data_IF_907524211583
#
_entry.id   IF_907524211583
#
_cell.length_a   1.000
_cell.length_b   1.000
_cell.length_c   1.000
_cell.angle_alpha   90.00
_cell.angle_beta   90.00
_cell.angle_gamma   90.00
#
_symmetry.space_group_name_H-M   'P 1'
#
loop_
_entity.id
_entity.type
_entity.pdbx_description
1 polymer ?
#
# COMPACT_ATOMS: atom_id res chain seq x y z
N UNK A 1 -28.75 7.13 31.76
CA UNK A 1 -28.36 7.84 30.90
C UNK A 1 -28.60 7.29 29.57
N UNK A 2 -29.69 7.28 29.10
CA UNK A 2 -30.42 6.30 27.27
C UNK A 2 -29.30 7.28 26.48
N UNK A 3 -29.22 6.83 25.16
CA UNK A 3 -29.16 6.66 23.84
C UNK A 3 -29.07 7.80 23.36
N UNK A 4 -27.67 8.39 22.32
CA UNK A 4 -28.51 7.88 20.67
C UNK A 4 -27.50 8.34 19.66
N UNK A 5 -27.24 7.92 19.04
CA UNK A 5 -27.01 7.20 17.36
C UNK A 5 -26.75 9.34 16.84
N UNK A 6 -25.56 10.09 16.46
CA UNK A 6 -25.45 10.82 15.83
C UNK A 6 -25.37 10.10 14.03
N UNK A 7 -26.37 10.72 13.32
CA UNK A 7 -27.02 10.12 12.18
C UNK A 7 -25.68 10.90 10.72
N UNK A 8 -25.08 10.33 10.15
CA UNK A 8 -24.49 11.28 9.13
C UNK A 8 -25.46 11.44 8.14
N UNK A 9 -25.02 12.56 8.39
CA UNK A 9 -26.09 13.70 7.04
C UNK A 9 -25.17 13.11 5.91
N UNK A 10 -25.98 13.18 4.44
CA UNK A 10 -25.86 13.35 3.07
C UNK A 10 -26.02 14.55 2.75
N UNK A 11 -24.90 15.34 2.21
CA UNK A 11 -24.93 16.62 1.54
C UNK A 11 -24.41 16.08 -0.04
N UNK A 12 -25.83 15.56 -0.98
CA UNK A 12 -25.45 15.76 -2.16
C UNK A 12 -25.49 16.95 -3.00
N UNK A 13 -24.10 17.41 -3.33
CA UNK A 13 -24.32 18.58 -4.39
C UNK A 13 -24.15 18.10 -5.82
N UNK A 14 -25.55 18.78 -5.58
CA UNK A 14 -25.78 18.93 -7.68
C UNK A 14 -25.25 19.96 -7.84
N UNK A 15 -24.45 19.36 -9.18
CA UNK A 15 -23.61 20.68 -9.71
C UNK A 15 -24.39 20.48 -11.28
N UNK A 16 -25.29 21.02 -11.53
CA UNK A 16 -25.75 21.29 -13.16
C UNK A 16 -24.80 22.18 -14.33
N UNK A 17 -24.15 21.19 -14.96
CA UNK A 17 -22.95 21.85 -15.87
C UNK A 17 -23.66 21.15 -17.53
N UNK A 18 -24.28 21.67 -17.92
CA UNK A 18 -25.12 21.04 -19.02
C UNK A 18 -23.78 22.08 -20.18
N UNK A 19 -23.42 21.07 -20.91
CA UNK A 19 -22.84 22.00 -21.98
C UNK A 19 -22.85 20.92 -23.04
N UNK A 20 -23.26 20.23 -23.95
CA UNK A 20 -23.32 19.53 -25.26
C UNK A 20 -22.32 20.13 -26.68
N UNK A 21 -21.41 19.59 -27.43
CA UNK A 21 -22.12 19.45 -28.65
C UNK A 21 -22.11 18.46 -29.24
N UNK A 22 -22.85 18.04 -30.65
CA UNK A 22 -23.14 16.94 -31.56
C UNK A 22 -21.82 16.47 -32.23
N UNK A 23 -21.57 14.76 -32.23
CA UNK A 23 -21.13 14.27 -33.10
C UNK A 23 -21.17 12.59 -33.21
N UNK A 24 -21.65 12.84 -34.45
CA UNK A 24 -21.75 12.00 -35.28
C UNK A 24 -21.32 9.82 -34.50
N UNK A 25 -22.12 8.88 -35.02
CA UNK A 25 -22.10 7.42 -35.44
C UNK A 25 -21.13 6.84 -35.23
N UNK A 26 -21.99 5.59 -34.40
CA UNK A 26 -21.33 4.20 -35.05
C UNK A 26 -20.46 3.52 -34.12
N UNK A 27 -20.86 2.27 -33.83
CA UNK A 27 -20.63 1.36 -33.42
C UNK A 27 -21.39 0.54 -31.29
N UNK A 28 -22.55 -0.18 -31.84
CA UNK A 28 -22.52 -1.04 -30.59
C UNK A 28 -21.53 -1.75 -30.47
N UNK A 29 -20.19 -1.66 -29.74
CA UNK A 29 -19.32 -2.41 -28.87
C UNK A 29 -19.87 -3.00 -27.70
N UNK A 30 -20.44 -4.14 -27.87
CA UNK A 30 -20.48 -5.35 -26.83
C UNK A 30 -18.90 -5.64 -26.20
N UNK A 31 -19.07 -4.69 -25.41
CA UNK A 31 -17.82 -4.74 -24.39
C UNK A 31 -18.22 -6.41 -23.33
N UNK A 32 -17.70 -7.34 -23.94
CA UNK A 32 -17.31 -8.25 -23.70
C UNK A 32 -16.91 -8.12 -22.34
N UNK A 33 -17.04 -8.78 -21.23
CA UNK A 33 -16.51 -8.70 -19.85
C UNK A 33 -14.97 -9.84 -19.94
N UNK A 34 -13.61 -8.77 -19.89
CA UNK A 34 -11.93 -9.26 -20.13
C UNK A 34 -12.26 -10.24 -18.54
N UNK A 35 -12.52 -11.29 -18.83
CA UNK A 35 -12.02 -12.06 -17.72
C UNK A 35 -9.75 -11.59 -17.44
N UNK A 36 -10.50 -10.92 -16.54
CA UNK A 36 -8.94 -10.03 -16.46
C UNK A 36 -8.65 -10.94 -15.62
N UNK A 37 -7.27 -11.97 -15.78
CA UNK A 37 -6.55 -12.98 -15.06
C UNK A 37 -6.62 -11.89 -13.74
N UNK A 38 -6.78 -12.41 -12.51
CA UNK A 38 -6.42 -11.96 -11.47
C UNK A 38 -4.97 -12.11 -11.36
N UNK A 39 -4.32 -11.52 -11.73
CA UNK A 39 -2.82 -11.39 -11.25
C UNK A 39 -2.73 -10.85 -10.09
N UNK A 40 -2.77 -12.24 -8.86
CA UNK A 40 -2.73 -12.88 -7.64
C UNK A 40 -1.37 -11.28 -7.02
N UNK A 41 -2.16 -10.42 -6.29
CA UNK A 41 -1.15 -9.28 -5.69
C UNK A 41 -0.53 -9.52 -5.31
N UNK A 42 0.67 -10.65 -5.04
CA UNK A 42 1.47 -10.84 -3.63
C UNK A 42 1.21 -9.38 -2.47
N UNK A 43 0.27 -9.49 -2.17
CA UNK A 43 0.27 -8.10 -1.41
C UNK A 43 0.63 -7.56 -0.37
N UNK A 44 1.31 -7.06 -0.88
CA UNK A 44 2.50 -6.47 0.03
C UNK A 44 1.86 -5.84 1.43
N UNK A 45 1.59 -6.96 2.53
CA UNK A 45 1.20 -6.55 3.52
C UNK A 45 1.49 -5.23 4.51
N UNK A 46 0.21 -4.24 4.82
CA UNK A 46 1.32 -2.99 5.42
C UNK A 46 1.19 -3.52 6.85
N UNK A 47 0.99 -4.60 7.26
CA UNK A 47 1.19 -5.38 8.16
C UNK A 47 2.87 -5.43 8.56
N UNK A 48 3.33 -6.18 7.09
CA UNK A 48 4.57 -6.75 7.63
C UNK A 48 5.49 -5.35 7.30
N UNK A 49 5.07 -4.32 7.08
CA UNK A 49 6.30 -3.40 6.51
C UNK A 49 6.37 -2.27 7.59
N UNK A 50 4.77 -2.44 8.75
CA UNK A 50 4.68 -2.22 9.96
C UNK A 50 5.71 -2.64 11.22
N UNK A 51 5.72 -3.58 10.94
CA UNK A 51 6.39 -5.03 12.25
C UNK A 51 7.45 -4.47 11.60
N UNK A 52 8.08 -4.34 10.65
CA UNK A 52 10.15 -3.89 9.68
C UNK A 52 10.12 -2.32 10.54
N UNK A 53 9.53 -2.23 10.57
CA UNK A 53 9.65 -0.65 11.33
C UNK A 53 9.39 -0.24 12.41
N UNK A 54 8.56 -1.45 13.13
CA UNK A 54 8.42 -0.98 14.66
C UNK A 54 9.61 -1.60 15.46
N UNK A 55 10.35 -3.21 15.06
CA UNK A 55 11.38 -3.36 15.52
C UNK A 55 12.01 -2.27 15.11
N UNK A 56 12.76 -1.45 13.59
CA UNK A 56 13.83 -0.56 13.82
C UNK A 56 13.56 0.72 15.26
N UNK A 57 12.29 0.67 15.33
CA UNK A 57 12.01 1.54 16.47
C UNK A 57 12.00 2.01 17.51
N UNK A 58 12.16 0.29 17.89
CA UNK A 58 11.95 -0.38 19.27
C UNK A 58 13.98 -0.25 19.20
N UNK A 59 14.37 -0.33 18.64
CA UNK A 59 16.11 -0.53 18.51
C UNK A 59 16.31 0.41 18.97
N UNK A 60 16.12 1.59 18.13
CA UNK A 60 16.36 2.99 18.46
C UNK A 60 17.05 3.45 17.40
N UNK A 61 16.77 2.95 16.21
CA UNK A 61 16.42 3.49 14.55
C UNK A 61 15.58 4.77 14.26
N UNK A 62 16.14 5.47 13.37
CA UNK A 62 15.26 6.87 12.87
C UNK A 62 14.41 5.99 11.71
N UNK A 63 13.41 5.44 11.97
CA UNK A 63 11.72 5.02 10.51
C UNK A 63 12.11 6.35 10.00
N UNK A 64 12.68 6.24 8.79
CA UNK A 64 12.36 7.47 7.55
C UNK A 64 11.89 6.73 6.35
N UNK A 65 11.64 7.74 5.21
CA UNK A 65 11.32 7.09 3.93
C UNK A 65 12.34 5.85 3.46
N UNK A 66 13.18 5.65 3.79
CA UNK A 66 14.31 4.93 2.85
C UNK A 66 14.55 3.60 3.70
N UNK A 67 13.84 4.22 5.48
CA UNK A 67 13.46 2.22 5.89
C UNK A 67 12.29 1.64 5.16
N UNK A 68 11.29 2.70 5.17
CA UNK A 68 10.26 2.60 4.47
C UNK A 68 10.00 1.65 3.38
N UNK A 69 11.12 2.36 2.29
CA UNK A 69 11.20 1.23 1.18
C UNK A 69 12.25 -0.05 1.63
N UNK A 70 13.05 -0.32 2.48
CA UNK A 70 13.79 -1.17 2.35
C UNK A 70 12.63 -2.05 3.28
N UNK A 71 11.88 -1.98 3.95
CA UNK A 71 11.02 -3.09 4.76
C UNK A 71 9.79 -3.17 3.92
N UNK A 72 9.43 -2.33 2.57
CA UNK A 72 8.38 -2.55 1.48
C UNK A 72 9.64 -4.21 0.90
N UNK A 73 10.51 -3.61 0.20
CA UNK A 73 11.15 -4.52 -0.32
C UNK A 73 11.46 -6.17 0.26
N UNK A 74 11.64 -5.93 1.55
CA UNK A 74 11.73 -6.81 2.14
C UNK A 74 10.05 -7.91 2.70
N UNK A 75 9.33 -6.82 2.46
CA UNK A 75 7.61 -7.67 2.68
C UNK A 75 7.55 -8.52 1.11
N UNK A 76 8.38 -8.80 0.24
CA UNK A 76 7.94 -9.71 -0.35
C UNK A 76 8.93 -10.65 -0.85
N UNK A 77 8.49 -12.01 -1.09
CA UNK A 77 9.65 -13.09 -0.79
C UNK A 77 10.80 -13.04 -1.89
N UNK A 78 10.47 -12.46 -3.29
CA UNK A 78 10.84 -12.38 -4.03
C UNK A 78 12.26 -11.43 -3.83
N UNK A 79 12.39 -10.49 -3.07
CA UNK A 79 13.24 -9.39 -2.96
C UNK A 79 13.65 -9.20 -1.49
N UNK A 80 13.14 -9.68 -0.67
CA UNK A 80 13.77 -10.07 0.69
C UNK A 80 15.04 -9.85 0.96
N UNK A 81 16.21 -10.41 -0.17
CA UNK A 81 17.27 -10.63 0.11
C UNK A 81 18.21 -9.19 -0.05
N UNK A 82 17.42 -8.55 -0.85
CA UNK A 82 17.65 -6.74 -1.23
C UNK A 82 17.55 -6.25 0.19
N UNK A 83 16.46 -6.26 1.17
CA UNK A 83 15.84 -5.83 2.53
C UNK A 83 17.34 -5.02 3.25
N UNK A 84 18.05 -6.67 3.77
CA UNK A 84 18.85 -6.30 4.66
C UNK A 84 20.03 -5.28 4.29
N UNK A 85 20.51 -5.36 2.87
CA UNK A 85 21.38 -4.62 1.95
C UNK A 85 21.45 -2.98 2.13
N UNK A 86 19.49 -3.03 1.49
CA UNK A 86 19.30 -1.59 1.95
C UNK A 86 19.29 -1.09 3.18
N UNK A 87 18.85 -1.58 4.22
CA UNK A 87 19.15 -0.88 5.25
C UNK A 87 20.31 -0.66 6.30
N UNK A 88 21.36 -1.75 5.95
CA UNK A 88 22.89 -1.59 6.18
C UNK A 88 23.37 -0.20 5.05
N UNK A 89 23.07 0.27 4.04
CA UNK A 89 23.21 1.62 3.30
C UNK A 89 22.74 2.58 4.44
N UNK A 90 22.00 2.63 4.88
CA UNK A 90 21.35 3.82 6.01
C UNK A 90 21.78 3.50 7.77
N UNK A 91 23.04 2.53 7.60
CA UNK A 91 23.54 2.80 8.77
C UNK A 91 23.01 1.87 9.99
N UNK A 92 21.63 0.83 9.61
CA UNK A 92 21.47 0.00 10.68
C UNK A 92 22.49 -1.53 10.16
N UNK A 93 22.84 -2.02 11.84
CA UNK A 93 23.54 -2.89 11.80
C UNK A 93 23.28 -4.09 11.20
N UNK A 94 24.14 -4.97 10.74
CA UNK A 94 23.67 -6.10 10.15
C UNK A 94 23.07 -6.89 10.40
N UNK A 95 22.73 -7.27 11.78
CA UNK A 95 22.12 -8.40 12.60
C UNK A 95 20.71 -7.72 12.70
N UNK A 96 20.47 -6.40 13.39
CA UNK A 96 19.43 -5.65 13.12
C UNK A 96 18.62 -5.48 11.46
N UNK A 97 19.64 -5.16 10.60
CA UNK A 97 18.40 -5.42 9.43
C UNK A 97 17.76 -6.94 9.22
N UNK A 98 18.72 -7.57 9.09
CA UNK A 98 18.59 -9.13 8.89
C UNK A 98 17.64 -9.71 9.41
N UNK A 99 17.35 -9.33 11.25
CA UNK A 99 15.93 -9.45 11.83
C UNK A 99 15.17 -8.58 11.57
N UNK A 100 14.95 -7.34 10.87
CA UNK A 100 13.83 -6.68 10.24
C UNK A 100 13.40 -7.11 9.42
N UNK A 101 14.08 -7.57 8.07
CA UNK A 101 13.93 -8.03 7.11
C UNK A 101 13.45 -9.52 7.07
N UNK A 102 13.71 -10.72 8.74
CA UNK A 102 12.36 -11.45 8.77
C UNK A 102 11.31 -11.20 9.24
N UNK A 103 10.49 -10.19 10.10
CA UNK A 103 9.70 -9.87 10.58
C UNK A 103 9.05 -8.94 9.39
N UNK A 104 9.45 -8.30 8.41
CA UNK A 104 9.01 -8.22 7.31
C UNK A 104 7.83 -8.92 6.34
N UNK A 105 8.34 -10.43 6.35
CA UNK A 105 8.35 -11.37 5.50
C UNK A 105 6.74 -12.19 6.31
N UNK A 106 6.43 -11.64 7.68
CA UNK A 106 5.75 -12.58 8.66
C UNK A 106 4.61 -11.42 8.48
#
# INVERSE_FOLDING_TARGET
MRTALARFATAAVVTLGVVAPLGIAGGVASAAPATGSTVQADTISPASVADCQGFLRKVGYKVGPKVTNACKVGSSPYTNWACPSMLIAIKVHKIHAAEACKRALR
#
